data_IF_434976645682
#
_entry.id   IF_434976645682
#
_cell.length_a   1.000
_cell.length_b   1.000
_cell.length_c   1.000
_cell.angle_alpha   90.00
_cell.angle_beta   90.00
_cell.angle_gamma   90.00
#
_symmetry.space_group_name_H-M   'P 1'
#
loop_
_entity.id
_entity.type
_entity.pdbx_description
1 polymer ?
#
# COMPACT_ATOMS: atom_id res chain seq x y z
N UNK A 1 15.69 22.59 12.89
CA UNK A 1 15.00 22.57 13.95
C UNK A 1 16.17 23.58 14.75
N UNK A 2 15.75 24.54 16.03
CA UNK A 2 16.24 25.36 16.57
C UNK A 2 17.20 24.28 18.00
N UNK A 3 18.53 24.43 17.68
CA UNK A 3 18.96 23.72 18.35
C UNK A 3 19.14 24.11 20.05
N UNK A 4 19.00 25.26 20.26
CA UNK A 4 19.11 25.96 21.32
C UNK A 4 18.53 25.52 22.84
N UNK A 5 17.05 25.13 21.90
CA UNK A 5 16.58 23.78 23.10
C UNK A 5 17.16 22.59 23.63
N UNK A 6 17.92 22.39 23.38
CA UNK A 6 18.63 21.12 23.53
C UNK A 6 19.21 21.37 25.29
N UNK A 7 20.29 22.71 25.26
CA UNK A 7 20.63 23.40 26.11
C UNK A 7 19.68 23.75 27.40
N UNK A 8 18.56 23.65 26.92
CA UNK A 8 17.60 24.12 28.29
C UNK A 8 16.84 22.54 28.76
N UNK A 9 17.63 21.38 28.42
CA UNK A 9 16.95 20.29 28.56
C UNK A 9 17.73 19.14 29.97
N UNK A 10 17.01 18.83 30.62
CA UNK A 10 18.00 18.04 31.82
C UNK A 10 18.72 17.14 31.41
N UNK A 11 19.15 16.77 32.10
CA UNK A 11 20.41 15.31 31.71
C UNK A 11 19.95 14.13 31.41
N UNK A 12 18.50 13.78 32.51
CA UNK A 12 17.87 12.33 32.31
C UNK A 12 17.03 12.71 31.15
N UNK A 13 16.50 14.02 30.53
CA UNK A 13 15.69 14.21 28.79
C UNK A 13 16.73 13.75 27.71
N UNK A 14 17.92 14.53 28.32
CA UNK A 14 18.58 14.59 27.01
C UNK A 14 19.53 12.90 26.92
N UNK A 15 19.32 12.35 28.04
CA UNK A 15 20.22 10.70 27.88
C UNK A 15 18.92 9.62 27.12
N UNK A 16 17.47 10.13 27.77
CA UNK A 16 16.40 9.81 27.07
C UNK A 16 16.44 9.80 25.72
N UNK A 17 15.96 10.88 25.30
CA UNK A 17 16.35 11.03 23.32
C UNK A 17 17.42 10.36 22.97
N UNK A 18 18.88 10.33 23.40
CA UNK A 18 20.06 9.92 22.89
C UNK A 18 19.60 8.17 22.94
N UNK A 19 18.51 7.23 23.86
CA UNK A 19 18.57 6.26 24.07
C UNK A 19 17.52 6.06 22.89
N UNK A 20 16.75 6.90 22.95
CA UNK A 20 15.63 6.74 21.96
C UNK A 20 15.89 7.11 20.01
N UNK A 21 17.36 7.23 20.11
CA UNK A 21 18.39 7.66 18.49
C UNK A 21 19.38 6.96 18.96
N UNK A 22 19.41 6.06 19.73
CA UNK A 22 20.00 4.85 20.01
C UNK A 22 22.01 4.89 19.41
N UNK A 23 22.07 6.22 20.74
CA UNK A 23 23.13 6.98 20.71
C UNK A 23 23.70 6.20 22.14
N UNK A 24 25.37 5.97 22.59
CA UNK A 24 25.84 5.54 23.08
C UNK A 24 25.17 6.29 24.77
N UNK A 25 25.19 5.07 25.84
CA UNK A 25 24.40 6.12 26.87
C UNK A 25 25.86 6.54 27.87
N UNK A 26 26.29 6.63 27.92
CA UNK A 26 27.65 6.68 29.25
C UNK A 26 28.49 8.22 28.90
N UNK A 27 27.69 9.66 28.93
CA UNK A 27 28.44 10.76 28.10
C UNK A 27 27.76 11.82 29.23
N UNK A 28 28.48 13.14 29.14
CA UNK A 28 28.14 14.06 30.26
C UNK A 28 27.00 15.06 29.35
N UNK A 29 26.45 15.77 29.87
CA UNK A 29 25.52 16.67 29.25
C UNK A 29 25.64 16.95 27.98
N UNK A 30 27.03 17.76 27.82
CA UNK A 30 27.25 18.73 26.42
C UNK A 30 27.85 17.49 25.04
N UNK A 31 28.22 16.15 25.70
CA UNK A 31 28.63 15.34 24.59
C UNK A 31 27.33 14.58 24.43
N UNK A 32 25.74 14.70 24.97
CA UNK A 32 24.51 14.12 24.30
C UNK A 32 24.31 15.47 23.68
N UNK A 33 24.17 16.26 23.99
CA UNK A 33 24.07 17.57 23.18
C UNK A 33 24.53 17.71 21.63
N UNK A 34 26.03 17.58 21.53
CA UNK A 34 26.81 17.58 20.50
C UNK A 34 26.32 16.13 19.49
N UNK A 35 26.25 14.98 20.08
CA UNK A 35 25.77 13.74 19.32
C UNK A 35 24.13 14.25 18.94
N UNK A 36 23.19 14.36 19.91
CA UNK A 36 22.10 14.45 19.27
C UNK A 36 22.26 15.70 17.80
N UNK A 37 22.75 16.89 17.77
CA UNK A 37 23.05 17.91 17.03
C UNK A 37 23.68 16.73 15.98
N UNK A 38 24.68 15.79 15.89
CA UNK A 38 25.28 15.62 14.70
C UNK A 38 24.18 14.52 13.77
N UNK A 39 23.36 13.61 15.22
CA UNK A 39 22.52 12.80 14.51
C UNK A 39 21.42 13.58 13.52
N UNK A 40 21.23 14.52 13.92
CA UNK A 40 19.76 15.34 13.41
C UNK A 40 20.27 16.08 12.03
N UNK A 41 21.94 16.69 12.02
CA UNK A 41 22.53 17.09 11.16
C UNK A 41 22.89 15.45 10.06
N UNK A 42 23.03 14.83 10.04
CA UNK A 42 22.82 13.73 9.20
C UNK A 42 22.01 13.16 8.79
N UNK A 43 20.60 12.84 10.11
CA UNK A 43 19.61 12.98 9.46
C UNK A 43 18.92 13.75 8.43
N UNK A 44 19.00 15.25 8.56
CA UNK A 44 18.77 16.02 7.72
C UNK A 44 19.36 15.99 6.20
N UNK A 45 20.72 15.83 6.70
CA UNK A 45 21.49 15.51 5.04
C UNK A 45 21.06 14.39 4.35
N UNK A 46 20.43 13.01 5.58
CA UNK A 46 20.07 12.04 4.91
C UNK A 46 18.71 12.00 3.88
N UNK A 47 18.07 13.16 4.80
CA UNK A 47 16.52 13.42 4.33
C UNK A 47 16.25 14.34 3.08
N UNK A 48 17.57 14.80 3.24
CA UNK A 48 17.52 15.95 1.64
C UNK A 48 17.95 14.98 0.46
N UNK A 49 19.03 13.70 0.93
CA UNK A 49 19.55 13.25 -0.24
C UNK A 49 18.64 12.08 -1.14
N UNK A 50 17.73 11.53 -0.11
CA UNK A 50 16.73 10.76 -0.76
C UNK A 50 15.86 11.53 -0.68
N UNK A 51 15.37 12.59 -0.79
CA UNK A 51 14.27 13.66 -1.92
C UNK A 51 14.82 13.64 -2.80
N UNK A 52 16.11 14.21 -2.81
CA UNK A 52 16.88 14.43 -4.38
C UNK A 52 17.39 13.31 -5.37
N UNK A 53 17.04 11.62 -4.72
CA UNK A 53 16.86 10.23 -5.32
C UNK A 53 15.57 10.58 -6.44
N UNK A 54 14.88 11.03 -5.93
CA UNK A 54 13.47 11.38 -7.06
C UNK A 54 12.75 12.43 -7.25
N UNK A 55 13.05 12.71 -8.99
CA UNK A 55 12.15 14.09 -9.09
C UNK A 55 10.87 14.11 -9.29
N UNK A 56 10.08 14.95 -8.54
CA UNK A 56 8.42 14.87 -8.80
C UNK A 56 8.00 15.20 -9.79
N UNK A 57 7.48 14.97 -10.85
CA UNK A 57 6.86 15.19 -12.20
C UNK A 57 5.15 15.69 -11.73
N UNK A 58 4.88 14.76 -11.78
CA UNK A 58 3.07 15.74 -11.59
C UNK A 58 2.13 14.66 -10.64
N UNK A 59 1.23 15.42 -10.06
CA UNK A 59 0.63 13.98 -9.19
C UNK A 59 -0.63 13.21 -9.45
N UNK A 60 -0.51 12.19 -9.12
CA UNK A 60 -1.96 11.00 -10.33
C UNK A 60 -2.98 10.58 -9.33
N UNK A 61 -4.08 10.99 -10.31
CA UNK A 61 -5.30 10.92 -9.48
C UNK A 61 -5.28 12.27 -8.57
N UNK A 62 -6.66 11.83 -7.64
CA UNK A 62 -7.08 12.73 -6.17
C UNK A 62 -6.32 12.55 -5.26
N UNK A 63 -6.71 13.81 -4.69
CA UNK A 63 -5.60 13.54 -3.32
C UNK A 63 -6.95 12.63 -2.69
N UNK A 64 -6.11 11.45 -1.92
CA UNK A 64 -6.95 10.37 -1.24
C UNK A 64 -7.09 11.16 0.41
N UNK A 65 -7.71 9.73 0.68
CA UNK A 65 -8.16 10.34 2.50
C UNK A 65 -6.95 9.70 3.29
N UNK A 66 -5.63 9.13 2.80
CA UNK A 66 -4.26 8.65 3.24
C UNK A 66 -3.57 9.09 2.69
N UNK A 67 -3.28 9.81 1.57
CA UNK A 67 -2.28 10.67 1.15
C UNK A 67 -2.10 10.97 -0.72
N UNK A 68 -1.14 11.19 -1.06
CA UNK A 68 -1.37 11.72 -2.43
C UNK A 68 0.12 10.93 -2.86
N UNK A 69 -0.62 10.43 -4.24
CA UNK A 69 0.67 9.64 -5.47
C UNK A 69 1.02 10.63 -6.56
N UNK A 70 2.12 10.53 -6.51
CA UNK A 70 2.76 11.40 -7.51
C UNK A 70 3.90 10.41 -8.74
N UNK A 71 3.82 10.88 -9.87
CA UNK A 71 4.85 9.94 -10.83
C UNK A 71 6.08 10.93 -10.57
N UNK A 72 7.41 10.13 -10.31
CA UNK A 72 8.57 10.64 -9.67
C UNK A 72 9.80 9.94 -10.72
N UNK A 73 10.64 10.67 -11.01
CA UNK A 73 11.71 9.78 -11.72
C UNK A 73 12.72 9.64 -10.91
N UNK A 74 13.44 8.61 -10.90
CA UNK A 74 15.05 8.07 -10.46
C UNK A 74 16.19 9.37 -11.33
N UNK A 75 17.26 9.03 -10.62
CA UNK A 75 18.51 10.01 -12.04
C UNK A 75 19.16 9.07 -12.61
N UNK A 76 18.31 7.78 -13.72
CA UNK A 76 18.46 7.20 -14.48
C UNK A 76 17.24 7.59 -15.29
N UNK A 77 16.15 8.31 -14.95
CA UNK A 77 15.14 8.97 -15.33
C UNK A 77 14.15 7.89 -16.15
N UNK A 78 13.81 6.69 -15.11
CA UNK A 78 13.31 5.75 -14.91
C UNK A 78 11.54 6.23 -14.19
N UNK A 79 10.42 5.71 -14.61
CA UNK A 79 9.27 5.88 -14.07
C UNK A 79 9.27 5.11 -12.38
N UNK A 80 8.06 5.93 -12.04
CA UNK A 80 8.04 5.65 -10.72
C UNK A 80 6.65 5.86 -10.13
N UNK A 81 5.90 5.42 -9.40
CA UNK A 81 4.71 6.14 -8.54
C UNK A 81 5.02 6.39 -6.95
N UNK A 82 5.14 7.36 -6.27
CA UNK A 82 5.58 8.06 -5.23
C UNK A 82 3.95 7.97 -4.41
N UNK A 83 4.02 7.28 -3.20
CA UNK A 83 2.45 7.27 -2.57
C UNK A 83 3.09 8.05 -1.11
N UNK A 84 3.03 9.45 -1.27
CA UNK A 84 3.30 10.10 0.42
C UNK A 84 1.89 9.87 0.79
N UNK A 85 1.56 10.27 2.54
CA UNK A 85 0.95 9.51 3.23
C UNK A 85 0.89 11.11 4.10
N UNK A 86 -0.24 11.27 4.86
CA UNK A 86 -0.29 12.32 5.70
C UNK A 86 0.58 12.23 7.10
N UNK A 87 0.93 13.20 7.49
CA UNK A 87 1.44 13.58 8.71
C UNK A 87 1.05 12.50 9.64
N UNK A 88 -0.06 12.88 10.04
CA UNK A 88 -0.94 11.71 10.98
C UNK A 88 -1.34 10.28 11.13
N UNK A 89 -0.40 9.19 9.86
CA UNK A 89 -0.77 8.34 9.30
C UNK A 89 0.46 7.89 10.35
N UNK A 90 0.34 6.18 11.58
CA UNK A 90 1.06 6.00 11.84
C UNK A 90 2.38 5.61 11.77
N UNK A 91 3.70 5.26 12.26
CA UNK A 91 4.65 4.53 11.32
C UNK A 91 4.11 2.68 10.84
N UNK A 92 3.73 2.35 12.08
CA UNK A 92 3.31 1.07 12.24
C UNK A 92 2.34 0.64 11.27
N UNK A 93 1.18 1.40 10.80
CA UNK A 93 0.41 1.57 9.65
C UNK A 93 0.90 1.23 8.50
N UNK A 94 1.83 2.53 8.38
CA UNK A 94 2.39 2.25 6.95
C UNK A 94 3.31 1.44 6.57
N UNK A 95 4.53 0.91 7.68
CA UNK A 95 5.18 -0.41 7.96
C UNK A 95 4.07 -1.65 7.55
N UNK A 96 3.07 -1.64 8.21
CA UNK A 96 2.48 -2.76 8.08
C UNK A 96 1.75 -2.74 6.42
N UNK A 97 1.18 -1.72 5.94
CA UNK A 97 0.75 -1.61 3.98
C UNK A 97 2.02 -1.34 3.27
N UNK A 98 3.30 -1.39 3.80
CA UNK A 98 4.68 -1.69 3.03
C UNK A 98 4.55 -3.10 2.65
N UNK A 99 4.77 -4.18 3.95
CA UNK A 99 5.20 -5.12 4.16
C UNK A 99 3.99 -6.11 3.50
N UNK A 100 2.74 -5.60 3.72
CA UNK A 100 1.60 -6.52 3.04
C UNK A 100 1.71 -6.30 1.40
N UNK A 101 2.01 -5.27 0.88
CA UNK A 101 2.05 -4.78 -0.54
C UNK A 101 3.51 -5.71 -0.94
N UNK A 102 4.58 -5.38 -0.59
CA UNK A 102 5.96 -6.14 -0.50
C UNK A 102 5.46 -7.65 -0.92
N UNK A 103 4.83 -8.34 0.20
CA UNK A 103 4.64 -9.62 0.14
C UNK A 103 3.71 -10.45 -1.05
N UNK A 104 2.83 -9.54 -1.43
CA UNK A 104 1.72 -9.57 -2.17
C UNK A 104 2.81 -9.02 -3.79
N UNK A 105 3.60 -8.23 -3.74
CA UNK A 105 4.12 -8.40 -4.98
C UNK A 105 5.52 -9.21 -5.31
N UNK A 106 5.64 -10.06 -4.35
CA UNK A 106 6.64 -11.53 -4.56
C UNK A 106 6.25 -12.21 -5.45
N UNK A 107 4.90 -12.28 -5.12
CA UNK A 107 3.83 -13.37 -6.20
C UNK A 107 3.10 -13.16 -7.38
N UNK A 108 3.51 -11.23 -7.88
CA UNK A 108 3.71 -10.66 -8.87
C UNK A 108 2.38 -10.33 -8.94
N UNK A 109 1.41 -10.13 -8.03
CA UNK A 109 -0.17 -9.49 -8.15
C UNK A 109 -0.11 -8.44 -7.65
N UNK A 110 0.87 -7.35 -7.24
CA UNK A 110 1.09 -6.14 -6.51
C UNK A 110 2.35 -5.21 -7.45
N UNK A 111 2.44 -3.97 -7.03
CA UNK A 111 3.55 -3.20 -7.92
C UNK A 111 4.35 -3.56 -7.15
N UNK A 112 5.71 -3.67 -7.87
CA UNK A 112 6.96 -4.19 -7.29
C UNK A 112 7.39 -2.75 -6.51
N UNK A 113 7.25 -2.86 -4.92
CA UNK A 113 7.95 -1.98 -3.84
C UNK A 113 9.44 -1.54 -3.86
N UNK A 114 9.68 -0.64 -4.63
CA UNK A 114 11.53 0.20 -4.84
C UNK A 114 12.00 0.77 -3.73
N UNK A 115 11.06 1.58 -2.94
CA UNK A 115 11.53 2.17 -1.46
C UNK A 115 10.59 2.52 -0.70
N UNK A 116 10.71 2.43 0.50
CA UNK A 116 9.91 2.69 2.03
C UNK A 116 10.68 4.09 2.80
N UNK A 117 9.90 4.71 3.18
CA UNK A 117 10.89 5.57 4.27
C UNK A 117 9.39 5.73 5.09
N UNK A 118 10.02 5.11 6.44
CA UNK A 118 8.88 5.68 7.56
C UNK A 118 8.97 7.27 7.91
N UNK A 119 10.19 7.51 8.11
CA UNK A 119 10.18 9.02 8.73
C UNK A 119 9.52 9.87 7.51
N UNK A 120 9.90 10.01 6.21
CA UNK A 120 9.27 11.11 5.21
C UNK A 120 7.69 10.61 4.79
N UNK A 121 7.80 9.19 5.50
CA UNK A 121 6.39 8.76 4.96
C UNK A 121 5.69 8.66 3.54
N UNK A 122 6.55 8.10 2.92
CA UNK A 122 6.44 7.46 1.41
C UNK A 122 6.49 6.32 1.53
N UNK A 123 6.21 5.72 0.33
CA UNK A 123 6.49 4.52 -0.36
C UNK A 123 6.39 4.74 -2.08
N UNK A 124 7.81 4.05 -2.67
CA UNK A 124 8.01 4.31 -4.15
C UNK A 124 7.78 3.09 -4.46
N UNK A 125 6.87 2.39 -5.69
CA UNK A 125 6.53 1.71 -6.21
C UNK A 125 6.69 2.04 -7.64
N UNK A 126 6.76 0.63 -8.74
CA UNK A 126 6.66 0.52 -9.82
C UNK A 126 5.29 1.08 -10.50
N UNK A 127 5.16 1.37 -12.02
CA UNK A 127 4.36 2.59 -12.50
C UNK A 127 3.38 1.40 -13.39
N UNK A 128 2.02 1.55 -12.72
CA UNK A 128 1.11 0.88 -13.81
C UNK A 128 1.26 2.00 -14.60
N UNK A 129 0.00 0.80 -15.57
CA UNK A 129 -0.44 1.56 -16.83
C UNK A 129 -1.63 2.15 -16.64
N UNK A 130 -2.79 1.88 -16.66
CA UNK A 130 -4.08 2.00 -16.37
C UNK A 130 -4.97 1.55 -15.78
N UNK A 131 -5.85 2.14 -15.06
CA UNK A 131 -6.91 1.58 -14.14
C UNK A 131 -8.13 0.59 -15.02
N UNK A 132 -8.14 -0.48 -14.58
CA UNK A 132 -9.12 -1.53 -14.85
C UNK A 132 -10.58 -1.13 -15.13
N UNK A 133 -10.86 -0.19 -14.16
CA UNK A 133 -12.17 0.41 -14.53
C UNK A 133 -11.88 1.61 -16.35
N UNK A 134 -10.75 1.64 -16.10
CA UNK A 134 -11.20 2.34 -17.92
C UNK A 134 -10.79 1.20 -18.82
N UNK A 135 -10.17 0.11 -18.80
CA UNK A 135 -10.57 -1.01 -19.65
C UNK A 135 -11.80 -1.33 -19.73
N UNK A 136 -12.64 -1.70 -18.74
CA UNK A 136 -13.78 -2.23 -18.37
C UNK A 136 -14.87 -1.22 -19.49
N UNK A 137 -14.86 0.38 -19.27
CA UNK A 137 -15.53 1.22 -19.86
C UNK A 137 -15.43 0.81 -21.69
N UNK A 138 -13.86 1.12 -21.59
CA UNK A 138 -13.67 1.24 -23.54
C UNK A 138 -14.20 -0.51 -23.72
N UNK A 139 -14.30 -1.54 -23.37
CA UNK A 139 -14.89 -2.89 -23.73
C UNK A 139 -16.56 -2.69 -23.62
N UNK A 140 -17.04 -2.20 -23.61
CA UNK A 140 -18.53 -1.40 -23.38
C UNK A 140 -18.88 -2.31 -21.99
N UNK A 141 -18.22 -1.91 -21.03
CA UNK A 141 -18.88 -2.00 -19.38
C UNK A 141 -18.76 -3.87 -19.40
N UNK A 142 -17.59 -4.62 -20.35
CA UNK A 142 -17.63 -5.98 -20.02
C UNK A 142 -16.31 -6.23 -19.56
N UNK A 143 -16.40 -7.28 -18.71
CA UNK A 143 -14.99 -7.98 -17.92
C UNK A 143 -14.71 -9.24 -18.70
N UNK A 144 -13.32 -9.22 -19.65
CA UNK A 144 -13.54 -10.47 -20.32
C UNK A 144 -13.34 -11.55 -19.40
N UNK A 145 -13.21 -13.15 -20.55
CA UNK A 145 -13.19 -14.30 -19.45
C UNK A 145 -11.69 -13.68 -19.10
N UNK A 146 -10.56 -13.33 -19.46
CA UNK A 146 -9.49 -13.54 -19.14
C UNK A 146 -9.08 -12.78 -18.08
N UNK A 147 -10.05 -11.90 -18.03
CA UNK A 147 -9.56 -10.61 -17.08
C UNK A 147 -10.30 -11.21 -16.10
N UNK A 148 -11.42 -11.75 -15.56
CA UNK A 148 -11.94 -12.64 -14.59
C UNK A 148 -11.18 -13.86 -13.75
N UNK A 149 -10.80 -14.52 -14.94
CA UNK A 149 -9.75 -15.25 -14.54
C UNK A 149 -8.32 -14.84 -13.43
N UNK A 150 -7.96 -13.59 -14.20
CA UNK A 150 -6.84 -12.72 -13.52
C UNK A 150 -6.82 -12.35 -12.13
N UNK A 151 -8.43 -11.90 -11.84
CA UNK A 151 -8.75 -11.35 -10.88
C UNK A 151 -8.83 -12.79 -9.49
N UNK A 152 -9.36 -13.69 -10.27
CA UNK A 152 -9.64 -15.01 -9.36
C UNK A 152 -7.87 -15.48 -8.81
N UNK A 153 -7.12 -15.64 -9.72
CA UNK A 153 -5.63 -15.65 -9.66
C UNK A 153 -4.87 -14.62 -8.43
N UNK A 154 -5.42 -13.64 -8.65
CA UNK A 154 -4.91 -12.85 -7.70
C UNK A 154 -5.58 -12.89 -6.49
N UNK A 155 -6.63 -13.25 -6.16
CA UNK A 155 -7.13 -13.57 -4.88
C UNK A 155 -6.79 -14.72 -4.25
N UNK A 156 -6.35 -15.19 -4.99
CA UNK A 156 -5.43 -17.38 -4.18
C UNK A 156 -4.65 -17.20 -3.81
N UNK A 157 -3.67 -16.02 -5.03
CA UNK A 157 -2.18 -15.84 -4.74
C UNK A 157 -2.20 -15.12 -3.23
N UNK A 158 -3.07 -14.02 -2.88
CA UNK A 158 -3.05 -13.04 -1.40
C UNK A 158 -3.81 -13.88 -0.66
N UNK A 159 -4.53 -15.12 -0.48
CA UNK A 159 -5.02 -16.12 0.03
C UNK A 159 -3.80 -16.77 0.24
N UNK A 160 -2.88 -17.30 -0.46
CA UNK A 160 -1.50 -18.04 -0.37
C UNK A 160 -0.62 -17.46 0.58
N UNK A 161 -0.51 -16.25 -0.08
CA UNK A 161 1.01 -15.38 0.93
C UNK A 161 0.11 -14.92 2.60
N UNK A 162 -0.69 -14.82 2.76
CA UNK A 162 -1.35 -14.83 4.00
C UNK A 162 -2.09 -13.07 4.28
N UNK A 163 -2.28 -12.91 2.63
CA UNK A 163 -2.77 -11.22 2.87
C UNK A 163 -4.06 -11.16 2.36
N UNK A 164 -5.04 -10.29 3.39
CA UNK A 164 -6.28 -10.00 3.09
C UNK A 164 -6.47 -8.61 2.57
N UNK A 165 -6.44 -8.82 1.43
CA UNK A 165 -6.48 -6.94 0.74
C UNK A 165 -7.86 -5.80 1.35
N UNK A 166 -8.96 -6.31 1.67
CA UNK A 166 -9.88 -5.91 2.45
C UNK A 166 -10.64 -4.45 1.43
N UNK A 167 -10.85 -4.20 0.15
CA UNK A 167 -11.18 -3.52 0.02
C UNK A 167 -11.56 -3.80 -1.90
N UNK A 168 -12.39 -4.20 -2.32
CA UNK A 168 -12.73 -4.54 -3.13
C UNK A 168 -12.90 -3.41 -4.71
N UNK A 169 -12.44 -2.15 -4.53
CA UNK A 169 -12.87 -1.26 -5.06
C UNK A 169 -12.41 -1.21 -6.22
N UNK A 170 -12.51 -0.99 -7.57
CA UNK A 170 -12.77 -0.92 -8.89
C UNK A 170 -11.24 -0.36 -9.61
N UNK A 171 -11.13 0.98 -8.70
CA UNK A 171 -9.95 1.68 -8.65
C UNK A 171 -8.77 1.03 -8.16
N UNK A 172 -8.85 0.10 -7.47
CA UNK A 172 -7.84 -0.80 -6.47
C UNK A 172 -7.02 -1.72 -7.60
N UNK A 173 -7.19 -1.86 -8.59
CA UNK A 173 -6.90 -3.10 -9.92
C UNK A 173 -6.42 -1.52 -11.17
N UNK A 174 -5.06 -2.36 -11.28
CA UNK A 174 -4.77 -1.66 -12.73
C UNK A 174 -3.71 -2.75 -13.10
N UNK A 175 -3.33 -2.32 -14.66
CA UNK A 175 -2.75 -2.88 -15.85
C UNK A 175 -1.27 -2.60 -15.88
N UNK A 176 -0.38 -3.17 -15.67
CA UNK A 176 0.43 -3.19 -17.05
C UNK A 176 0.96 -4.49 -17.69
N UNK A 177 1.27 -4.26 -18.84
CA UNK A 177 1.42 -5.12 -20.33
C UNK A 177 0.25 -6.47 -20.09
N UNK A 178 -0.98 -5.75 -19.91
CA UNK A 178 -2.30 -6.40 -20.06
C UNK A 178 -2.28 -7.68 -19.15
N UNK A 179 -1.31 -7.68 -18.10
CA UNK A 179 -1.43 -7.98 -16.88
C UNK A 179 -2.65 -7.20 -15.61
N UNK A 180 -2.86 -8.05 -15.06
CA UNK A 180 -3.57 -7.06 -13.98
C UNK A 180 -3.18 -7.58 -12.54
N UNK A 181 -2.75 -6.17 -11.77
CA UNK A 181 -2.33 -6.07 -10.21
C UNK A 181 -3.30 -5.01 -9.93
N UNK A 182 -3.27 -5.72 -8.73
CA UNK A 182 -3.63 -5.03 -7.00
C UNK A 182 -3.23 -4.06 -6.52
N UNK A 183 -3.63 -3.10 -6.36
CA UNK A 183 -2.99 -1.96 -5.48
C UNK A 183 -3.48 -1.05 -4.35
N UNK A 184 -2.93 -0.63 -3.68
CA UNK A 184 -3.46 0.15 -2.20
C UNK A 184 -3.88 -0.80 -0.96
N UNK A 185 -3.34 -1.11 -0.08
CA UNK A 185 -2.67 -2.21 1.11
C UNK A 185 -3.35 -1.23 2.05
N UNK A 186 -3.77 -0.17 2.30
CA UNK A 186 -4.26 0.04 3.37
C UNK A 186 -5.17 -0.06 4.06
N UNK A 187 -5.88 -0.81 3.77
CA UNK A 187 -7.08 -1.91 4.06
C UNK A 187 -6.97 -3.06 4.83
N UNK A 188 -5.43 -3.33 4.14
CA UNK A 188 -4.96 -4.96 4.25
C UNK A 188 -4.70 -5.55 5.42
N UNK A 189 -4.88 -6.85 5.91
CA UNK A 189 -4.28 -7.38 6.83
C UNK A 189 -3.78 -8.85 6.81
N UNK A 190 -2.78 -8.99 7.72
CA UNK A 190 -2.35 -10.70 7.73
C UNK A 190 -3.61 -11.28 7.73
N UNK A 191 -3.50 -12.76 7.49
CA UNK A 191 -4.63 -13.81 7.75
C UNK A 191 -3.73 -14.90 8.46
N UNK A 192 -3.96 -14.28 10.06
CA UNK A 192 -3.68 -15.42 10.98
C UNK A 192 -4.63 -15.69 11.43
N UNK A 193 -4.70 -16.74 12.81
CA UNK A 193 -5.82 -17.28 13.28
C UNK A 193 -6.87 -16.55 13.82
N UNK A 194 -6.29 -15.64 14.68
CA UNK A 194 -7.63 -14.69 14.84
C UNK A 194 -8.52 -14.29 13.97
N UNK A 195 -7.54 -13.44 12.62
CA UNK A 195 -8.04 -13.29 11.56
C UNK A 195 -9.23 -14.38 10.66
N UNK A 196 -8.38 -15.73 11.14
CA UNK A 196 -9.49 -16.69 9.90
C UNK A 196 -10.85 -16.97 11.37
N UNK A 197 -10.37 -17.23 12.57
CA UNK A 197 -11.73 -16.99 13.43
C UNK A 197 -12.20 -16.18 13.29
N UNK A 198 -12.19 -15.24 13.10
CA UNK A 198 -13.48 -13.52 13.02
C UNK A 198 -14.18 -13.91 11.42
N UNK A 199 -13.35 -14.00 11.18
CA UNK A 199 -13.85 -13.97 9.02
C UNK A 199 -14.85 -15.75 8.90
N UNK A 200 -14.09 -16.57 9.55
CA UNK A 200 -14.77 -17.83 9.11
C UNK A 200 -14.56 -18.08 8.17
N UNK A 201 -13.45 -18.25 7.29
CA UNK A 201 -12.68 -18.84 6.78
C UNK A 201 -11.50 -18.24 6.11
N UNK A 202 -10.39 -19.48 5.87
CA UNK A 202 -9.02 -19.54 5.90
C UNK A 202 -9.19 -18.46 4.27
N UNK A 203 -9.74 -18.63 3.56
CA UNK A 203 -9.39 -17.73 1.87
C UNK A 203 -10.14 -16.85 1.92
N UNK A 204 -10.40 -15.56 2.64
CA UNK A 204 -11.30 -14.96 2.41
C UNK A 204 -11.19 -13.68 1.29
N UNK A 205 -10.15 -13.75 0.58
CA UNK A 205 -10.10 -12.90 -0.47
C UNK A 205 -10.79 -13.83 -1.59
N UNK A 206 -10.71 -14.94 -2.14
CA UNK A 206 -11.55 -15.64 -2.58
C UNK A 206 -13.08 -15.95 -2.24
N UNK A 207 -13.32 -16.06 -1.44
CA UNK A 207 -14.88 -15.68 -0.79
C UNK A 207 -15.01 -14.25 -0.28
N UNK A 208 -15.13 -13.41 0.00
CA UNK A 208 -15.32 -12.14 0.73
C UNK A 208 -15.45 -11.09 -0.76
N UNK A 209 -13.61 -11.19 -1.10
CA UNK A 209 -13.04 -10.26 -1.87
C UNK A 209 -14.05 -10.55 -3.44
N UNK A 210 -14.03 -11.82 -3.74
CA UNK A 210 -15.16 -12.10 -5.09
C UNK A 210 -16.50 -11.66 -4.63
N UNK A 211 -17.11 -11.60 -3.77
CA UNK A 211 -18.76 -10.87 -3.49
C UNK A 211 -18.69 -9.58 -3.79
N UNK A 212 -17.66 -9.10 -3.13
CA UNK A 212 -17.26 -7.28 -2.93
C UNK A 212 -17.04 -7.28 -4.24
N UNK A 213 -16.55 -7.57 -5.18
CA UNK A 213 -15.65 -7.60 -6.78
C UNK A 213 -17.23 -7.48 -7.74
N UNK A 214 -17.48 -8.17 -7.82
CA UNK A 214 -18.96 -8.61 -8.13
C UNK A 214 -19.83 -7.59 -8.22
N UNK A 215 -20.47 -7.59 -6.75
CA UNK A 215 -20.95 -6.28 -6.33
C UNK A 215 -20.67 -4.93 -6.92
N UNK A 216 -19.38 -4.07 -7.09
CA UNK A 216 -19.08 -3.26 -7.74
C UNK A 216 -19.63 -3.38 -9.08
N UNK A 217 -18.99 -4.35 -9.99
CA UNK A 217 -19.58 -4.72 -11.20
C UNK A 217 -20.91 -4.52 -11.57
N UNK A 218 -21.98 -4.73 -10.59
CA UNK A 218 -23.45 -4.37 -10.82
C UNK A 218 -23.66 -2.92 -10.44
N UNK A 219 -22.72 -2.62 -9.68
CA UNK A 219 -23.17 -1.32 -9.23
C UNK A 219 -22.60 0.02 -10.09
N UNK A 220 -21.39 -0.39 -11.13
CA UNK A 220 -21.21 -0.14 -12.57
C UNK A 220 -21.66 -0.58 -13.51
N UNK A 221 -22.69 -1.14 -13.55
CA UNK A 221 -23.70 -1.60 -14.70
C UNK A 221 -23.15 -2.52 -15.88
N UNK A 222 -22.12 -3.29 -15.38
CA UNK A 222 -21.43 -4.46 -16.25
C UNK A 222 -22.12 -5.04 -16.50
N UNK A 223 -21.98 -5.89 -17.39
CA UNK A 223 -22.74 -6.90 -18.13
C UNK A 223 -22.90 -8.16 -17.48
N UNK A 224 -23.70 -8.81 -17.11
CA UNK A 224 -23.81 -9.94 -16.85
C UNK A 224 -22.86 -10.91 -16.54
N UNK A 225 -21.97 -11.44 -18.02
CA UNK A 225 -20.71 -11.73 -18.45
C UNK A 225 -20.06 -11.42 -17.93
N UNK A 226 -19.36 -10.44 -17.11
CA UNK A 226 -18.57 -9.46 -16.53
C UNK A 226 -18.36 -10.63 -14.96
N UNK A 227 -19.27 -11.47 -14.99
CA UNK A 227 -18.88 -12.22 -13.55
C UNK A 227 -19.05 -13.69 -13.85
N UNK A 228 -19.52 -13.87 -14.93
CA UNK A 228 -19.29 -15.78 -15.03
C UNK A 228 -18.80 -16.84 -14.33
N UNK A 229 -17.44 -16.10 -14.50
CA UNK A 229 -16.34 -17.30 -14.06
C UNK A 229 -15.89 -16.60 -12.48
N UNK A 230 -15.89 -15.73 -12.34
CA UNK A 230 -16.08 -15.29 -10.86
C UNK A 230 -17.38 -15.77 -9.83
N UNK A 231 -18.57 -15.54 -10.25
CA UNK A 231 -19.79 -16.74 -9.57
C UNK A 231 -19.39 -18.15 -8.81
N UNK A 232 -18.93 -18.66 -10.20
CA UNK A 232 -18.25 -19.80 -9.56
C UNK A 232 -17.61 -20.21 -7.99
N UNK A 233 -16.65 -19.06 -7.86
CA UNK A 233 -16.46 -18.69 -6.33
C UNK A 233 -17.34 -18.08 -5.23
N UNK A 234 -18.48 -17.96 -5.67
CA UNK A 234 -19.67 -17.46 -4.41
C UNK A 234 -20.35 -18.90 -4.06
N UNK A 235 -20.75 -19.17 -2.94
CA UNK A 235 -21.58 -20.12 -2.71
C UNK A 235 -22.92 -19.97 -2.93
N UNK A 236 -23.69 -20.78 -3.20
CA UNK A 236 -25.00 -20.79 -3.50
C UNK A 236 -26.02 -19.51 -2.20
N UNK A 237 -25.96 -20.04 -1.29
CA UNK A 237 -26.27 -18.87 -0.36
C UNK A 237 -25.96 -17.50 -0.73
N UNK A 238 -24.82 -17.24 -0.89
CA UNK A 238 -24.16 -16.02 -1.31
C UNK A 238 -24.86 -15.52 -2.46
N UNK A 239 -24.89 -16.25 -3.47
CA UNK A 239 -25.35 -15.93 -4.90
C UNK A 239 -27.15 -15.37 -4.92
N UNK A 240 -27.77 -15.76 -3.96
CA UNK A 240 -29.27 -15.72 -3.89
C UNK A 240 -28.81 -14.57 -2.67
N UNK A 241 -28.23 -14.54 -1.86
CA UNK A 241 -28.83 -13.02 -0.77
C UNK A 241 -28.01 -11.92 -1.34
N UNK A 242 -27.40 -12.10 -2.20
CA UNK A 242 -26.67 -10.43 -3.10
C UNK A 242 -27.09 -10.79 -4.06
N UNK A 243 -28.33 -11.87 -4.41
CA UNK A 243 -28.57 -11.78 -6.24
C UNK A 243 -27.80 -11.47 -7.43
N UNK A 244 -26.62 -12.51 -7.04
CA UNK A 244 -25.60 -12.49 -7.90
C UNK A 244 -26.07 -13.31 -9.26
N UNK A 245 -26.90 -13.27 -10.02
CA UNK A 245 -27.80 -14.02 -11.44
C UNK A 245 -26.25 -13.98 -12.30
#
# INVERSE_FOLDING_TARGET
>A
MDYSLLEKLSFNELKKMATDMNLDSKRSSSEYIIDIQTAFKEYEKYKKNKIDKYTRLNQIGNKGKEGICYLVKDYKDREFVMKTFRKTKSSNTLKTEYILQKTAATVGIAPRVVEYDSVSKYIVMEKMDEHLLDIIKKQKDNLTKTQQLQIIEIYKKLDEVKVFHGDSNMLNYMTKDKKIYIIDFGFSKEINDKFIKKMGTVTPNITIMTIGFILKLKELKCLSTSWKYLKKYVSQNDVIKFSIE
#
